data_IF_040819403960
#
_entry.id   IF_040819403960
#
_cell.length_a   1.000
_cell.length_b   1.000
_cell.length_c   1.000
_cell.angle_alpha   90.00
_cell.angle_beta   90.00
_cell.angle_gamma   90.00
#
_symmetry.space_group_name_H-M   'P 1'
#
loop_
_entity.id
_entity.type
_entity.pdbx_description
1 polymer ?
#
# COMPACT_ATOMS: atom_id res chain seq x y z
N UNK A 1 -2.61 -2.30 16.78
CA UNK A 1 -3.13 -3.10 16.10
C UNK A 1 -2.33 -1.74 14.45
N UNK A 2 -1.24 -2.08 13.96
CA UNK A 2 -1.28 -1.08 12.59
C UNK A 2 -2.49 -1.84 11.64
N UNK A 3 -3.18 -0.62 10.91
CA UNK A 3 -4.63 -0.63 10.49
C UNK A 3 -4.12 -0.39 8.81
N UNK A 4 -4.02 -1.75 8.12
CA UNK A 4 -3.33 -1.50 6.54
C UNK A 4 -4.48 -1.98 5.40
N UNK A 5 -4.40 -0.64 4.68
CA UNK A 5 -5.39 -0.98 3.74
C UNK A 5 -4.65 -1.65 2.25
N UNK A 6 -4.73 -2.83 2.06
CA UNK A 6 -4.07 -3.08 0.67
C UNK A 6 -4.74 -2.95 -0.57
N UNK A 7 -3.78 -2.10 -1.53
CA UNK A 7 -4.90 -1.76 -3.14
C UNK A 7 -3.41 -2.48 -4.14
N UNK A 8 -4.33 -3.43 -4.79
CA UNK A 8 -4.12 -4.49 -6.15
C UNK A 8 -4.61 -4.85 -6.64
N UNK A 9 -4.46 -4.70 -8.06
CA UNK A 9 -5.60 -5.36 -8.81
C UNK A 9 -4.95 -7.15 -9.32
N UNK A 10 -4.08 -7.96 -8.77
CA UNK A 10 -3.66 -9.43 -8.80
C UNK A 10 -4.31 -9.67 -7.58
N UNK A 11 -5.38 -10.16 -7.98
CA UNK A 11 -6.19 -11.31 -6.91
C UNK A 11 -5.28 -12.47 -6.20
N UNK A 12 -4.85 -13.21 -7.05
CA UNK A 12 -3.92 -14.00 -6.34
C UNK A 12 -2.68 -13.27 -5.39
N UNK A 13 -1.96 -12.34 -5.68
CA UNK A 13 -1.24 -11.65 -5.35
C UNK A 13 -1.79 -10.81 -3.71
N UNK A 14 -2.80 -9.86 -4.13
CA UNK A 14 -3.51 -9.61 -3.04
C UNK A 14 -4.19 -10.43 -2.09
N UNK A 15 -4.35 -11.13 -2.19
CA UNK A 15 -4.90 -12.98 -1.31
C UNK A 15 -3.68 -13.39 -0.28
N UNK A 16 -2.65 -13.61 -1.13
CA UNK A 16 -1.79 -14.27 -0.28
C UNK A 16 -0.97 -13.05 0.71
N UNK A 17 -1.23 -12.33 0.05
CA UNK A 17 0.21 -11.07 1.00
C UNK A 17 -0.51 -10.56 1.54
N UNK A 18 -2.32 -10.53 1.95
CA UNK A 18 -3.44 -10.18 3.22
C UNK A 18 -3.21 -11.24 4.23
N UNK A 19 -2.96 -12.28 3.70
CA UNK A 19 -2.73 -13.62 5.00
C UNK A 19 -1.43 -13.32 5.21
N UNK A 20 -0.51 -13.15 4.78
CA UNK A 20 0.61 -12.61 4.94
C UNK A 20 1.15 -11.72 6.24
N UNK A 21 0.30 -10.81 5.69
CA UNK A 21 0.17 -9.59 6.92
C UNK A 21 -0.34 -9.86 8.28
N UNK A 22 -1.65 -10.22 7.93
CA UNK A 22 -2.50 -11.01 9.17
C UNK A 22 -1.54 -11.65 9.59
N UNK A 23 0.06 -12.80 9.65
CA UNK A 23 0.25 -13.54 10.40
C UNK A 23 0.95 -12.65 11.32
N UNK A 24 1.30 -11.29 11.62
CA UNK A 24 2.11 -10.24 11.83
C UNK A 24 1.03 -10.15 12.80
N UNK A 25 1.11 -9.98 14.40
CA UNK A 25 0.25 -10.07 15.51
C UNK A 25 0.07 -8.42 15.45
N UNK A 26 0.82 -7.68 15.35
CA UNK A 26 0.66 -6.02 14.88
C UNK A 26 -0.01 -5.59 14.09
N UNK A 27 -0.22 -6.23 12.98
CA UNK A 27 -0.85 -5.76 11.80
C UNK A 27 -2.16 -6.52 11.62
N UNK A 28 -3.36 -5.45 10.84
CA UNK A 28 -4.57 -5.85 10.63
C UNK A 28 -5.00 -5.75 9.39
N UNK A 29 -5.05 -6.14 8.28
CA UNK A 29 -5.66 -5.68 6.94
C UNK A 29 -7.29 -5.69 7.11
N UNK A 30 -7.47 -4.06 7.17
CA UNK A 30 -8.95 -3.70 6.98
C UNK A 30 -9.78 -4.05 5.95
N UNK A 31 -9.15 -3.55 4.93
CA UNK A 31 -9.72 -4.02 3.36
C UNK A 31 -8.46 -4.37 2.46
N UNK A 32 -8.73 -5.30 1.70
CA UNK A 32 -8.21 -5.36 0.10
C UNK A 32 -9.04 -4.90 -1.06
N UNK A 33 -8.17 -4.32 -1.80
CA UNK A 33 -9.27 -3.58 -2.89
C UNK A 33 -8.56 -3.63 -4.18
N UNK A 34 -9.60 -4.52 -5.26
CA UNK A 34 -8.56 -4.09 -6.64
C UNK A 34 -8.65 -3.16 -7.64
N UNK A 35 -8.88 -2.31 -7.50
CA UNK A 35 -8.86 -0.87 -8.03
C UNK A 35 -9.39 0.55 -6.94
N UNK A 36 -8.67 1.66 -7.74
CA UNK A 36 -9.01 3.19 -6.83
C UNK A 36 -10.22 3.22 -6.83
N UNK A 37 -11.22 2.73 -7.50
CA UNK A 37 -12.89 3.24 -6.95
C UNK A 37 -13.19 2.17 -5.92
N UNK A 38 -12.62 0.52 -5.98
CA UNK A 38 -13.21 0.07 -4.54
C UNK A 38 -11.77 0.45 -4.12
N UNK A 39 -10.83 1.30 -3.54
CA UNK A 39 -9.74 1.72 -2.47
C UNK A 39 -10.32 2.69 -1.96
N UNK A 40 -10.65 3.56 -2.74
CA UNK A 40 -11.50 5.35 -2.51
C UNK A 40 -12.67 5.08 -1.15
N UNK A 41 -13.43 3.71 -1.44
CA UNK A 41 -14.43 3.56 -0.31
C UNK A 41 -14.22 3.42 0.94
N UNK A 42 -12.75 2.35 0.82
CA UNK A 42 -11.78 1.64 2.27
C UNK A 42 -10.97 2.62 2.84
N UNK A 43 -10.86 3.79 2.58
CA UNK A 43 -10.03 5.14 3.13
C UNK A 43 -9.94 5.29 4.60
N UNK A 44 -11.24 4.52 5.57
CA UNK A 44 -11.55 5.41 6.66
C UNK A 44 -10.60 4.36 7.55
N UNK A 45 -9.83 4.61 8.67
CA UNK A 45 -9.11 4.16 9.57
C UNK A 45 -8.57 3.67 9.33
N UNK A 46 -7.84 4.08 7.95
CA UNK A 46 -6.37 3.22 7.67
C UNK A 46 -4.97 4.09 8.04
N UNK A 47 -3.98 3.36 9.18
CA UNK A 47 -3.33 3.72 9.33
C UNK A 47 -1.98 3.61 8.18
N UNK A 48 -1.95 2.75 7.44
CA UNK A 48 -0.51 2.30 6.35
C UNK A 48 -1.51 2.11 5.48
N UNK A 49 -1.49 2.71 4.04
CA UNK A 49 -2.02 2.28 2.76
C UNK A 49 -0.92 1.33 1.95
N UNK A 50 -0.79 0.02 1.73
CA UNK A 50 -0.35 -0.40 0.26
C UNK A 50 -0.40 -0.45 -0.89
N UNK A 51 -0.10 0.30 -2.00
CA UNK A 51 -0.81 0.72 -3.22
C UNK A 51 0.16 0.37 -4.74
N UNK A 52 -0.33 -0.56 -5.28
CA UNK A 52 -0.19 -0.48 -6.59
C UNK A 52 -0.42 0.08 -7.31
N UNK A 53 0.44 0.92 -8.34
CA UNK A 53 0.35 2.18 -8.67
C UNK A 53 -0.48 1.64 -10.37
N UNK A 54 0.17 0.04 -10.96
CA UNK A 54 -1.15 -0.08 -12.20
C UNK A 54 -2.15 -0.67 -11.83
N UNK A 55 -3.11 0.16 -11.64
CA UNK A 55 -4.40 -0.18 -11.43
C UNK A 55 -5.48 -0.19 -12.56
N UNK A 56 -6.67 -0.94 -13.01
CA UNK A 56 -7.08 -1.21 -14.02
C UNK A 56 -8.27 0.31 -14.46
N UNK A 57 -8.28 0.91 -14.11
CA UNK A 57 -9.32 1.83 -13.72
C UNK A 57 -7.89 3.58 -12.91
N UNK A 58 -6.96 3.70 -13.39
CA UNK A 58 -5.85 4.69 -13.36
C UNK A 58 -4.65 4.51 -12.50
N UNK A 59 -3.93 5.28 -12.10
CA UNK A 59 -2.57 5.11 -11.35
C UNK A 59 -2.85 4.97 -9.82
N UNK A 60 -2.44 4.51 -9.11
CA UNK A 60 -2.60 4.04 -7.46
C UNK A 60 -2.26 5.71 -6.83
N UNK A 61 -1.10 6.36 -7.40
CA UNK A 61 -1.14 7.48 -6.61
C UNK A 61 -1.82 8.34 -6.54
N UNK A 62 -3.05 8.56 -6.83
CA UNK A 62 -4.44 8.94 -7.06
C UNK A 62 -5.15 9.06 -5.82
N UNK A 63 -4.50 7.58 -5.26
CA UNK A 63 -5.47 7.34 -3.63
C UNK A 63 -4.25 8.52 -2.63
N UNK A 64 -3.66 8.90 -2.93
CA UNK A 64 -2.56 9.16 -1.51
C UNK A 64 -2.95 10.70 -1.54
N UNK A 65 -3.43 11.45 -2.45
CA UNK A 65 -4.59 12.33 -1.48
C UNK A 65 -5.11 12.55 -0.81
N UNK A 66 -5.97 11.35 -1.31
CA UNK A 66 -7.53 11.08 -1.09
C UNK A 66 -7.46 10.48 0.36
N UNK A 67 -6.29 9.62 0.45
CA UNK A 67 -6.24 9.13 1.96
C UNK A 67 -5.72 9.79 2.94
N UNK A 68 -5.16 10.72 2.57
CA UNK A 68 -4.84 12.18 3.81
C UNK A 68 -5.21 12.84 4.08
N UNK A 69 -6.71 13.05 2.89
CA UNK A 69 -7.67 14.12 2.86
C UNK A 69 -8.46 12.95 4.04
N UNK A 70 -8.71 12.47 4.03
CA UNK A 70 -9.19 11.58 5.04
C UNK A 70 -9.07 11.31 6.29
N UNK A 71 -7.81 10.83 6.39
CA UNK A 71 -6.65 10.84 7.09
C UNK A 71 -5.60 11.24 7.43
N UNK A 72 -5.20 12.34 7.91
CA UNK A 72 -4.27 13.01 7.25
C UNK A 72 -2.70 12.40 8.32
N UNK A 73 -2.50 11.76 8.97
CA UNK A 73 -1.72 11.04 9.34
C UNK A 73 -1.07 9.81 8.89
N UNK A 74 -2.32 9.30 7.97
CA UNK A 74 -2.10 7.84 7.29
C UNK A 74 -0.32 7.53 6.84
N UNK A 75 -0.12 6.81 6.91
CA UNK A 75 1.30 6.37 5.98
C UNK A 75 1.28 5.60 4.24
N UNK A 76 1.52 6.08 3.40
CA UNK A 76 1.51 5.58 2.07
C UNK A 76 3.14 4.46 1.85
N UNK A 77 2.70 3.21 1.21
CA UNK A 77 4.33 3.01 0.80
C UNK A 77 3.39 2.29 -0.55
N UNK A 78 4.11 2.54 -1.59
CA UNK A 78 3.54 2.55 -3.15
C UNK A 78 4.65 0.92 -3.30
N UNK A 79 4.13 -0.15 -3.62
CA UNK A 79 4.42 -0.92 -4.54
C UNK A 79 4.41 -1.48 -5.78
N UNK A 80 5.62 -1.76 -6.36
CA UNK A 80 5.84 -2.01 -7.96
C UNK A 80 6.70 -3.19 -8.15
N UNK A 81 6.43 -3.08 -9.30
CA UNK A 81 6.81 -4.82 -9.83
C UNK A 81 9.04 -3.77 -9.94
N UNK A 82 9.70 -4.89 -10.37
CA UNK A 82 11.34 -4.34 -10.49
C UNK A 82 11.54 -2.89 -12.21
N UNK A 83 10.21 -3.13 -13.03
CA UNK A 83 10.36 -2.20 -14.10
C UNK A 83 9.65 -1.17 -13.57
N UNK A 84 8.57 -0.99 -12.60
CA UNK A 84 8.15 0.17 -12.25
C UNK A 84 8.75 0.81 -11.21
N UNK A 85 10.41 0.25 -10.64
CA UNK A 85 10.71 0.91 -9.72
C UNK A 85 11.88 1.91 -10.22
N UNK A 86 11.82 2.11 -11.86
CA UNK A 86 12.44 3.08 -12.40
C UNK A 86 12.54 4.54 -12.28
N UNK A 87 10.89 4.49 -11.66
CA UNK A 87 10.74 6.23 -11.44
C UNK A 87 10.01 6.54 -10.04
N UNK A 88 10.57 5.98 -8.89
CA UNK A 88 10.53 6.20 -7.58
C UNK A 88 10.19 7.34 -7.11
N UNK A 89 10.56 8.42 -7.78
CA UNK A 89 10.52 9.74 -7.45
C UNK A 89 9.33 10.29 -7.64
N UNK A 90 8.59 9.67 -8.65
CA UNK A 90 7.06 10.29 -8.54
C UNK A 90 6.21 10.01 -7.55
N UNK A 91 6.48 8.40 -6.87
CA UNK A 91 5.64 8.29 -6.08
C UNK A 91 6.14 9.23 -4.73
N UNK A 92 7.34 9.47 -4.40
CA UNK A 92 7.87 10.24 -3.54
C UNK A 92 7.19 11.39 -3.35
N UNK A 93 7.13 12.07 -4.51
CA UNK A 93 6.61 13.30 -4.95
C UNK A 93 5.01 13.67 -4.29
N UNK A 94 4.36 12.50 -5.21
CA UNK A 94 2.63 12.51 -4.79
C UNK A 94 2.37 12.43 -3.07
N UNK A 95 3.29 12.04 -2.51
CA UNK A 95 3.29 11.94 -1.17
C UNK A 95 3.55 10.37 -0.36
N UNK A 96 4.32 9.57 -1.40
CA UNK A 96 4.74 8.46 -0.92
C UNK A 96 5.53 8.39 0.51
N UNK A 97 5.63 7.52 1.35
CA UNK A 97 6.69 7.50 2.37
C UNK A 97 8.00 6.63 1.93
N UNK A 98 7.61 5.76 0.66
CA UNK A 98 8.67 4.87 0.28
C UNK A 98 8.25 3.89 -0.85
N UNK A 99 8.93 3.10 -1.96
CA UNK A 99 8.31 1.92 -2.88
C UNK A 99 9.11 0.69 -2.46
N UNK A 100 7.96 -0.25 -2.71
CA UNK A 100 8.61 -1.28 -2.08
C UNK A 100 8.43 -1.98 -3.48
N UNK A 101 9.37 -3.09 -3.63
CA UNK A 101 9.43 -4.18 -4.38
C UNK A 101 8.40 -5.32 -4.26
N UNK A 102 7.56 -5.84 -4.58
CA UNK A 102 6.68 -6.25 -4.84
C UNK A 102 7.39 -8.20 -4.82
N UNK A 103 8.34 -8.48 -5.16
CA UNK A 103 9.38 -9.45 -4.51
C UNK A 103 10.31 -9.27 -3.84
N UNK A 104 10.56 -8.15 -2.62
CA UNK A 104 11.28 -7.81 -1.78
C UNK A 104 11.49 -8.70 -0.68
N UNK A 105 11.88 -9.19 -0.07
CA UNK A 105 11.50 -9.77 1.17
C UNK A 105 10.76 -9.43 2.16
N UNK A 106 10.06 -10.22 3.08
CA UNK A 106 8.35 -9.71 3.45
C UNK A 106 8.87 -9.39 4.67
N UNK A 107 9.97 -9.78 5.62
CA UNK A 107 11.08 -8.86 6.69
C UNK A 107 11.14 -7.40 6.38
N UNK A 108 11.56 -6.98 5.05
CA UNK A 108 11.86 -5.78 4.88
C UNK A 108 10.14 -5.07 4.50
N UNK A 109 9.02 -5.40 4.16
CA UNK A 109 8.54 -5.36 3.91
C UNK A 109 7.40 -4.94 5.53
N UNK A 110 7.26 -5.73 6.47
CA UNK A 110 6.61 -5.40 7.55
C UNK A 110 7.41 -4.78 8.52
N UNK A 111 8.93 -4.17 7.90
CA UNK A 111 10.11 -3.49 9.35
C UNK A 111 9.43 -1.94 8.27
N UNK A 112 9.05 -1.78 7.19
CA UNK A 112 8.95 -0.60 6.36
C UNK A 112 7.08 0.06 7.05
N UNK A 113 6.08 -0.87 7.23
CA UNK A 113 5.20 -0.99 7.33
C UNK A 113 4.89 -0.24 9.04
N UNK A 114 5.86 -1.08 9.90
CA UNK A 114 5.89 -0.60 10.92
C UNK A 114 6.75 0.82 11.23
N UNK A 115 7.55 1.15 10.61
CA UNK A 115 8.13 2.42 10.39
C UNK A 115 9.47 2.44 11.09
N UNK A 116 9.88 0.94 11.08
CA UNK A 116 11.13 0.84 11.35
C UNK A 116 12.25 0.10 10.43
N UNK A 117 12.17 0.27 9.30
CA UNK A 117 12.86 -0.13 8.18
C UNK A 117 13.83 1.18 7.86
N UNK A 118 14.53 1.90 8.52
CA UNK A 118 15.45 2.69 7.80
C UNK A 118 16.21 2.15 6.84
#
# INVERSE_FOLDING_TARGET
MIRVLLVDDRADFRRAFARLLERQPDLEVVAAAGSLAEGRTQLSGVDVALIDRGLPDGDGLELIGELRAVNPGARVLVMSSTAEMRHPTEAVEAGAEGVIDKLDDSERVFAAIRGTGA
#
